data_IF_783526602707
#
_entry.id   IF_783526602707
#
_cell.length_a   1.000
_cell.length_b   1.000
_cell.length_c   1.000
_cell.angle_alpha   90.00
_cell.angle_beta   90.00
_cell.angle_gamma   90.00
#
_symmetry.space_group_name_H-M   'P 1'
#
loop_
_entity.id
_entity.type
_entity.pdbx_description
1 polymer ?
#
# COMPACT_ATOMS: atom_id res chain seq x y z
N UNK A 1 13.92 39.27 -3.97
CA UNK A 1 13.53 38.57 -3.16
C UNK A 1 14.04 37.16 -3.26
N UNK A 2 15.06 36.88 -2.66
CA UNK A 2 15.51 35.38 -2.81
C UNK A 2 14.49 34.43 -2.15
N UNK A 3 14.08 33.49 -2.40
CA UNK A 3 13.20 32.42 -2.11
C UNK A 3 14.81 31.28 -1.13
N UNK A 4 14.29 31.48 -0.15
CA UNK A 4 15.27 30.55 0.80
C UNK A 4 14.60 29.14 0.60
N UNK A 5 15.24 28.01 0.83
CA UNK A 5 15.12 26.77 0.52
C UNK A 5 14.55 26.38 2.02
N UNK A 6 13.91 25.98 2.20
CA UNK A 6 12.91 24.96 3.83
C UNK A 6 14.05 23.98 4.03
N UNK A 7 14.99 23.92 5.23
CA UNK A 7 15.54 22.60 5.85
C UNK A 7 15.34 21.30 5.55
N UNK A 8 16.12 20.93 4.76
CA UNK A 8 15.87 19.20 4.13
C UNK A 8 15.62 18.65 5.60
N UNK A 9 14.19 18.32 5.60
CA UNK A 9 13.38 17.49 6.78
C UNK A 9 14.31 15.95 6.92
N UNK A 10 14.62 15.25 7.96
CA UNK A 10 15.64 14.47 7.95
C UNK A 10 14.90 13.00 6.92
N UNK A 11 15.59 12.84 5.65
CA UNK A 11 15.66 12.20 5.11
C UNK A 11 15.32 10.74 5.57
N UNK A 12 13.85 9.97 5.71
CA UNK A 12 13.92 9.10 6.35
C UNK A 12 14.59 7.79 5.71
N UNK A 13 15.19 7.00 5.71
CA UNK A 13 16.36 6.42 5.25
C UNK A 13 15.32 5.19 4.64
N UNK A 14 14.10 5.24 4.60
CA UNK A 14 12.96 4.60 3.88
C UNK A 14 11.76 4.78 3.62
N UNK A 15 10.99 4.03 2.73
CA UNK A 15 9.85 4.60 2.27
C UNK A 15 8.89 5.03 3.79
N UNK A 16 8.10 6.06 3.77
CA UNK A 16 7.26 5.82 4.55
C UNK A 16 5.86 4.51 5.14
N UNK A 17 5.63 4.26 3.56
CA UNK A 17 4.98 3.03 3.25
C UNK A 17 5.10 1.62 3.36
N UNK A 18 6.47 1.45 2.57
CA UNK A 18 6.64 -0.15 2.36
C UNK A 18 8.39 -0.51 3.33
N UNK A 19 8.32 0.60 4.09
CA UNK A 19 9.73 0.71 4.82
C UNK A 19 10.81 -0.11 4.00
N UNK A 20 10.98 0.06 2.78
CA UNK A 20 11.85 -0.16 1.72
C UNK A 20 13.09 0.76 1.28
N UNK A 21 13.76 0.82 1.34
CA UNK A 21 14.72 1.99 0.83
C UNK A 21 14.25 2.89 -0.27
N UNK A 22 14.69 4.01 0.03
CA UNK A 22 14.03 5.05 -1.21
C UNK A 22 14.87 4.63 -2.49
N UNK A 23 13.85 4.53 -3.76
CA UNK A 23 14.58 4.64 -4.93
C UNK A 23 15.33 5.87 -5.69
N UNK A 24 15.99 5.58 -6.64
CA UNK A 24 16.29 6.69 -7.40
C UNK A 24 15.19 8.45 -7.80
N UNK A 25 14.10 7.52 -7.35
CA UNK A 25 13.09 8.95 -7.53
C UNK A 25 12.12 8.92 -6.96
N UNK A 26 12.35 9.45 -5.73
CA UNK A 26 11.30 9.10 -4.38
C UNK A 26 10.06 10.25 -4.63
N UNK A 27 8.94 10.13 -3.96
CA UNK A 27 8.00 11.24 -4.24
C UNK A 27 7.67 11.20 -2.87
N UNK A 28 7.19 12.84 -2.89
CA UNK A 28 6.96 13.44 -1.52
C UNK A 28 5.54 13.49 -1.34
N UNK A 29 4.89 13.24 -0.19
CA UNK A 29 3.21 13.90 -0.28
C UNK A 29 3.49 14.25 1.34
N UNK A 30 2.14 15.00 1.69
CA UNK A 30 1.98 15.57 2.60
C UNK A 30 1.21 14.94 3.10
N UNK A 31 1.33 13.83 4.86
CA UNK A 31 0.10 13.62 5.51
C UNK A 31 0.51 13.91 6.51
N UNK A 32 -1.20 14.03 7.01
CA UNK A 32 -1.74 14.76 8.47
C UNK A 32 -0.30 15.63 8.52
N UNK A 33 0.07 17.03 7.87
CA UNK A 33 0.42 17.91 7.74
C UNK A 33 2.13 17.66 7.73
N UNK A 34 2.45 16.61 7.90
CA UNK A 34 4.43 16.36 7.86
C UNK A 34 4.50 15.81 6.23
N UNK A 35 5.50 16.31 5.73
CA UNK A 35 6.04 15.66 4.00
C UNK A 35 6.73 13.96 4.43
N UNK A 36 6.34 13.50 4.12
CA UNK A 36 6.92 12.06 3.92
C UNK A 36 7.52 11.73 2.31
N UNK A 37 8.28 10.87 2.59
CA UNK A 37 9.30 9.69 1.92
C UNK A 37 8.33 9.12 1.01
N UNK A 38 8.29 8.82 0.11
CA UNK A 38 8.07 7.35 -0.83
C UNK A 38 8.52 6.56 -1.61
N UNK A 39 8.75 5.57 -1.79
CA UNK A 39 10.10 4.98 -3.08
C UNK A 39 9.61 5.32 -3.91
N UNK A 40 7.91 4.88 -4.45
CA UNK A 40 7.32 5.18 -5.53
C UNK A 40 5.29 6.05 -5.17
N UNK A 41 5.12 6.39 -6.53
CA UNK A 41 3.55 6.55 -6.51
C UNK A 41 2.85 5.73 -5.92
N UNK A 42 3.16 4.28 -6.19
CA UNK A 42 2.09 3.78 -5.72
C UNK A 42 2.29 3.59 -4.41
N UNK A 43 3.44 3.38 -3.69
CA UNK A 43 3.06 3.96 -2.17
C UNK A 43 2.53 4.94 -1.15
N UNK A 44 3.04 6.40 -2.31
CA UNK A 44 2.26 7.30 -1.79
C UNK A 44 0.70 7.33 -1.84
N UNK A 45 0.19 6.69 -2.80
CA UNK A 45 -1.13 6.33 -2.99
C UNK A 45 -1.88 5.55 -1.95
N UNK A 46 -1.04 4.45 -1.93
CA UNK A 46 -1.61 3.28 -0.79
C UNK A 46 -1.76 4.37 0.36
N UNK A 47 -0.57 4.86 0.87
CA UNK A 47 -0.26 5.59 2.15
C UNK A 47 -1.64 6.80 1.65
N UNK A 48 -1.58 7.31 1.18
CA UNK A 48 -3.14 8.41 0.86
C UNK A 48 -4.50 7.90 1.10
N UNK A 49 -4.71 6.27 0.76
CA UNK A 49 -5.51 6.00 0.56
C UNK A 49 -6.21 5.69 1.98
N UNK A 50 -4.98 4.70 2.55
CA UNK A 50 -5.04 4.56 4.15
C UNK A 50 -5.50 5.09 5.11
N UNK A 51 -5.20 6.45 4.86
CA UNK A 51 -5.33 8.02 5.57
C UNK A 51 -6.80 8.17 5.60
N UNK A 52 -7.61 8.33 4.37
CA UNK A 52 -8.98 8.60 3.92
C UNK A 52 -9.48 7.45 4.21
N UNK A 53 -9.49 6.24 4.54
CA UNK A 53 -10.28 4.86 5.00
C UNK A 53 -9.94 4.95 6.28
N UNK A 54 -8.99 6.28 7.25
CA UNK A 54 -9.18 5.81 8.45
C UNK A 54 -8.33 4.58 9.03
N UNK A 55 -7.72 4.08 8.50
CA UNK A 55 -6.91 2.85 8.53
C UNK A 55 -5.64 2.92 8.97
N UNK A 56 -4.98 4.17 9.58
CA UNK A 56 -3.43 4.31 9.71
C UNK A 56 -3.13 3.67 11.04
N UNK A 57 -3.83 3.13 11.68
CA UNK A 57 -3.40 2.01 12.86
C UNK A 57 -2.44 0.57 12.18
N UNK A 58 -2.61 0.90 10.76
CA UNK A 58 -1.60 -0.12 10.34
C UNK A 58 -0.12 0.63 10.45
N UNK A 59 0.15 1.82 10.48
CA UNK A 59 1.37 2.03 10.55
C UNK A 59 2.35 1.45 12.19
N UNK A 60 1.12 2.10 12.74
CA UNK A 60 1.28 1.51 14.13
C UNK A 60 2.10 -0.27 14.67
N UNK A 61 0.61 -0.88 13.88
CA UNK A 61 0.98 -2.41 13.72
C UNK A 61 2.33 -3.31 12.97
N UNK A 62 2.51 -2.10 11.50
CA UNK A 62 3.58 -2.68 10.89
C UNK A 62 4.99 -1.92 11.89
N UNK A 63 5.03 -1.29 12.85
CA UNK A 63 6.03 -0.92 13.58
C UNK A 63 6.08 -1.83 14.81
N UNK A 64 5.67 -1.98 15.56
CA UNK A 64 5.11 -2.87 16.84
C UNK A 64 6.07 -4.16 15.84
N UNK A 65 6.15 -5.15 16.84
CA UNK A 65 6.83 -6.53 17.08
C UNK A 65 5.69 -7.09 17.45
N UNK A 66 4.74 -7.19 16.28
CA UNK A 66 3.38 -8.08 16.06
C UNK A 66 3.69 -9.32 15.82
N UNK A 67 4.37 -9.97 15.52
CA UNK A 67 4.94 -11.36 15.35
C UNK A 67 5.58 -10.98 13.76
N UNK A 68 6.04 -12.16 13.20
CA UNK A 68 7.41 -11.90 11.94
C UNK A 68 5.71 -11.81 11.08
N UNK A 69 6.32 -10.98 9.96
CA UNK A 69 5.77 -10.77 8.71
C UNK A 69 5.49 -11.92 8.09
N UNK A 70 4.09 -12.28 7.84
CA UNK A 70 3.75 -13.30 7.68
C UNK A 70 4.81 -13.85 6.79
N UNK A 71 5.59 -14.80 7.18
CA UNK A 71 6.10 -15.64 5.84
C UNK A 71 5.45 -16.35 5.15
N UNK A 72 5.70 -16.13 3.74
CA UNK A 72 4.96 -16.05 2.39
C UNK A 72 4.99 -17.82 2.53
N UNK A 73 4.38 -18.30 3.32
CA UNK A 73 3.95 -19.74 3.16
C UNK A 73 3.30 -19.48 1.87
N UNK A 74 2.91 -20.80 0.93
CA UNK A 74 2.44 -20.83 0.10
C UNK A 74 0.97 -20.78 -0.71
N UNK A 75 0.34 -19.42 0.44
CA UNK A 75 -1.31 -19.74 0.44
C UNK A 75 -1.34 -18.69 -0.86
N UNK A 76 -0.80 -18.37 -2.17
CA UNK A 76 -1.10 -17.36 -3.06
C UNK A 76 -2.00 -19.31 -3.47
N UNK A 77 -1.81 -20.44 -3.57
CA UNK A 77 -2.59 -21.78 -4.36
C UNK A 77 -3.95 -21.62 -3.25
N UNK A 78 -3.93 -20.99 -2.35
CA UNK A 78 -5.49 -21.42 -1.53
C UNK A 78 -6.48 -20.08 -2.35
N UNK A 79 -5.56 -18.83 -2.87
CA UNK A 79 -6.77 -18.00 -3.61
C UNK A 79 -7.00 -18.57 -5.00
N UNK A 80 -5.92 -18.69 -5.67
CA UNK A 80 -6.06 -20.08 -6.56
C UNK A 80 -7.34 -20.87 -7.16
N UNK A 81 -7.89 -21.39 -5.81
CA UNK A 81 -8.45 -22.62 -5.91
C UNK A 81 -9.94 -22.59 -6.72
N UNK A 82 -9.77 -23.94 -7.30
CA UNK A 82 -11.15 -23.28 -8.79
C UNK A 82 -12.37 -23.18 -7.95
N UNK A 83 -12.55 -23.60 -7.09
CA UNK A 83 -14.06 -23.28 -6.49
C UNK A 83 -14.07 -22.01 -5.61
N UNK A 84 -13.30 -21.19 -5.20
CA UNK A 84 -13.12 -19.53 -4.83
C UNK A 84 -13.04 -19.08 -6.12
N UNK A 85 -12.48 -19.28 -7.01
CA UNK A 85 -11.98 -18.35 -8.38
C UNK A 85 -13.84 -18.77 -8.77
N UNK A 86 -14.47 -20.06 -8.93
CA UNK A 86 -15.81 -19.94 -9.35
C UNK A 86 -17.08 -19.31 -9.07
N UNK A 87 -17.18 -18.94 -7.18
CA UNK A 87 -17.51 -18.40 -6.64
C UNK A 87 -17.55 -17.17 -6.45
N UNK A 88 -16.24 -16.39 -6.52
CA UNK A 88 -15.98 -14.89 -5.91
C UNK A 88 -15.55 -14.12 -7.16
N UNK A 89 -15.14 -15.01 -8.47
CA UNK A 89 -15.04 -14.15 -9.55
C UNK A 89 -16.71 -13.43 -10.39
N UNK A 90 -16.45 -12.41 -11.02
CA UNK A 90 -17.90 -12.40 -12.37
C UNK A 90 -17.04 -12.15 -13.36
N UNK A 91 -17.70 -12.95 -14.58
CA UNK A 91 -16.89 -12.33 -16.19
C UNK A 91 -16.64 -11.11 -16.69
N UNK A 92 -15.84 -10.37 -16.93
CA UNK A 92 -15.90 -9.09 -17.45
C UNK A 92 -15.68 -9.97 -19.20
N UNK A 93 -17.09 -8.59 -19.57
CA UNK A 93 -16.48 -8.56 -21.38
C UNK A 93 -15.52 -8.19 -22.17
N UNK A 94 -14.83 -8.53 -22.71
CA UNK A 94 -13.78 -7.98 -23.45
C UNK A 94 -12.74 -9.54 -24.22
N UNK A 95 -12.31 -9.35 -25.11
CA UNK A 95 -11.58 -10.66 -26.12
C UNK A 95 -10.08 -10.78 -25.51
N UNK A 96 -10.32 -10.35 -23.98
CA UNK A 96 -9.49 -11.43 -23.16
C UNK A 96 -9.80 -11.62 -21.68
N UNK A 97 -9.81 -12.94 -21.02
CA UNK A 97 -10.43 -13.18 -20.22
C UNK A 97 -10.11 -12.46 -18.91
N UNK A 98 -10.76 -11.38 -18.60
CA UNK A 98 -10.40 -10.50 -17.10
C UNK A 98 -11.87 -10.85 -16.66
N UNK A 99 -11.06 -10.88 -15.14
CA UNK A 99 -12.42 -11.45 -13.67
C UNK A 99 -11.81 -10.68 -12.88
N UNK A 100 -12.88 -9.94 -12.04
CA UNK A 100 -12.75 -9.48 -11.45
C UNK A 100 -13.22 -9.83 -10.16
N UNK A 101 -12.36 -9.97 -8.72
CA UNK A 101 -12.82 -10.53 -7.09
C UNK A 101 -13.04 -9.47 -6.44
N UNK A 102 -14.86 -9.84 -6.34
CA UNK A 102 -15.69 -9.16 -5.24
C UNK A 102 -15.96 -10.02 -4.28
N UNK A 103 -15.36 -9.15 -2.74
CA UNK A 103 -16.14 -9.38 -1.22
C UNK A 103 -17.05 -8.69 -1.07
N UNK A 104 -18.55 -9.52 -0.74
CA UNK A 104 -19.27 -8.93 -0.05
C UNK A 104 -19.41 -8.75 1.78
N UNK A 105 -18.91 -7.63 2.40
CA UNK A 105 -19.36 -7.64 3.47
C UNK A 105 -20.75 -7.37 4.04
N UNK A 106 -21.43 -8.06 4.86
CA UNK A 106 -22.64 -7.89 5.08
C UNK A 106 -22.42 -7.02 6.91
N UNK A 107 -22.84 -5.73 7.09
CA UNK A 107 -22.59 -5.09 8.00
C UNK A 107 -23.86 -4.87 9.13
#
# INVERSE_FOLDING_TARGET
MAVQPLPASERSEGCFHCGEPLGTAPVQLALRGRSQDFCCAGCAAAASWIEAAGLSAYYRMREGDNGPRAQAEDGAGLFDRPALIERLSRPLGGAEAQRELGVRVDV
#
